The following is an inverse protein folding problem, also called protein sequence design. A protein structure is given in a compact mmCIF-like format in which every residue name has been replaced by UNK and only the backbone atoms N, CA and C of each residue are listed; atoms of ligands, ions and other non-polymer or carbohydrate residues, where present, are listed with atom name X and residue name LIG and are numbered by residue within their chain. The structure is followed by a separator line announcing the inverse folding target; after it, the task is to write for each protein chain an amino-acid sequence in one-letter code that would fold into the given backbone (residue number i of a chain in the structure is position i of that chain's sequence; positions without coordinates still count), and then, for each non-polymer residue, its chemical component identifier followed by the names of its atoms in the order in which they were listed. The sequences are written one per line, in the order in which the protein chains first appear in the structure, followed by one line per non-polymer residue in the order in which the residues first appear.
data_IF_921079140827
#
_entry.id   IF_921079140827
#
_cell.length_a   1.000
_cell.length_b   1.000
_cell.length_c   1.000
_cell.angle_alpha   90.00
_cell.angle_beta   90.00
_cell.angle_gamma   90.00
#
_symmetry.space_group_name_H-M   'P 1'
#
loop_
_entity.id
_entity.type
_entity.pdbx_description
1 polymer ?
#
# COMPACT_ATOMS: atom_id res chain seq x y z
N UNK A 1 4.34 23.77 -5.89
CA UNK A 1 3.60 23.33 -4.59
C UNK A 1 2.61 23.41 -4.37
N UNK A 2 2.00 22.78 -2.93
CA UNK A 2 0.37 22.95 -2.90
C UNK A 2 0.66 23.16 -1.54
N UNK A 3 -0.22 24.07 -1.11
CA UNK A 3 -0.67 23.83 0.62
C UNK A 3 -2.17 23.32 0.26
N UNK A 4 -1.76 22.19 1.71
CA UNK A 4 -2.83 21.47 2.17
C UNK A 4 -3.51 21.74 3.34
N UNK A 5 -4.73 22.56 3.33
CA UNK A 5 -5.51 22.93 4.49
C UNK A 5 -6.19 21.40 4.98
N UNK A 6 -6.11 21.04 6.40
CA UNK A 6 -6.87 19.67 6.85
C UNK A 6 -6.98 19.92 8.23
N UNK A 7 -8.14 19.57 8.48
CA UNK A 7 -8.62 19.20 9.90
C UNK A 7 -8.26 18.59 11.09
N UNK A 8 -7.12 17.86 10.76
CA UNK A 8 -6.05 16.98 11.49
C UNK A 8 -6.12 17.66 12.93
N UNK A 9 -6.12 16.69 13.85
CA UNK A 9 -6.00 17.51 15.55
C UNK A 9 -4.99 16.71 16.32
N UNK A 10 -4.32 17.04 16.86
CA UNK A 10 -3.40 16.32 18.10
C UNK A 10 -4.38 15.34 18.76
N UNK A 11 -5.39 15.49 19.46
CA UNK A 11 -5.93 14.90 20.40
C UNK A 11 -6.61 13.51 19.50
N UNK A 12 -6.42 12.98 18.09
CA UNK A 12 -7.35 12.00 17.23
C UNK A 12 -5.97 10.80 17.72
N UNK A 13 -4.98 10.77 17.84
CA UNK A 13 -4.51 10.08 17.92
C UNK A 13 -2.74 10.20 18.29
N UNK A 14 -2.31 9.65 19.17
CA UNK A 14 -0.24 9.66 19.43
C UNK A 14 0.61 9.85 18.32
N UNK A 15 0.07 9.56 17.10
CA UNK A 15 0.84 9.59 15.42
C UNK A 15 0.10 11.57 14.83
N UNK A 16 -0.75 11.73 15.22
CA UNK A 16 -1.20 13.03 15.03
C UNK A 16 -0.54 14.31 15.91
N UNK A 17 -0.72 13.56 17.42
CA UNK A 17 -0.10 14.53 18.41
C UNK A 17 1.35 14.99 18.25
N UNK A 18 2.32 14.48 17.55
CA UNK A 18 3.48 14.37 17.28
C UNK A 18 3.29 15.19 15.97
N UNK A 19 2.85 15.88 15.14
CA UNK A 19 2.65 16.58 14.09
C UNK A 19 2.52 17.93 14.24
N UNK A 20 3.45 18.79 14.05
CA UNK A 20 3.65 20.67 14.24
C UNK A 20 2.14 20.82 13.36
N UNK A 21 1.68 22.15 13.81
CA UNK A 21 0.56 22.79 12.76
C UNK A 21 0.86 22.93 11.48
N UNK A 22 2.37 22.81 11.05
CA UNK A 22 2.39 23.06 9.71
C UNK A 22 3.77 21.75 9.52
N UNK A 23 3.49 21.27 8.51
CA UNK A 23 4.46 19.87 8.23
C UNK A 23 4.60 20.29 6.73
N UNK A 24 5.34 19.66 6.25
CA UNK A 24 5.64 18.81 4.84
C UNK A 24 5.31 17.49 4.95
N UNK A 25 4.67 17.82 4.00
CA UNK A 25 3.29 16.08 3.62
C UNK A 25 4.56 15.13 3.57
N UNK A 26 4.81 14.08 4.48
CA UNK A 26 5.80 12.36 3.90
C UNK A 26 5.60 11.91 2.83
N UNK A 27 4.43 12.09 2.61
CA UNK A 27 3.98 11.12 1.32
C UNK A 27 4.33 11.93 0.04
N UNK A 28 3.84 12.78 0.40
CA UNK A 28 4.04 13.97 -0.96
C UNK A 28 5.14 15.65 -1.08
N UNK A 29 6.01 15.51 -0.72
CA UNK A 29 7.12 16.53 -0.23
C UNK A 29 6.72 17.60 -0.98
N UNK A 30 6.10 17.72 -2.29
CA UNK A 30 6.24 19.23 -2.49
C UNK A 30 4.86 19.51 -2.02
N UNK A 31 3.91 18.76 -1.49
CA UNK A 31 2.75 19.47 -0.29
C UNK A 31 3.16 19.67 1.13
N UNK A 32 2.57 21.27 1.27
CA UNK A 32 2.95 21.60 2.77
C UNK A 32 1.40 21.75 3.48
N UNK A 33 1.78 21.00 4.41
CA UNK A 33 0.30 20.60 4.60
C UNK A 33 0.05 21.91 6.25
N UNK A 34 -0.77 22.37 6.31
CA UNK A 34 -1.22 23.20 7.56
C UNK A 34 -2.78 22.76 8.07
N UNK A 35 -2.82 22.35 9.59
CA UNK A 35 -3.96 22.34 10.77
C UNK A 35 -4.15 23.61 11.20
N UNK A 36 -5.25 24.42 11.07
CA UNK A 36 -5.06 25.52 12.07
C UNK A 36 -5.50 24.99 13.58
N UNK A 37 -6.51 24.21 13.08
CA UNK A 37 -7.19 23.30 14.66
C UNK A 37 -6.09 22.24 15.00
N UNK A 38 -5.31 22.24 15.22
CA UNK A 38 -4.06 20.87 15.21
C UNK A 38 -4.21 20.98 17.38
N UNK A 39 -4.84 21.77 17.19
CA UNK A 39 -4.52 21.94 19.37
C UNK A 39 -6.26 21.98 19.78
N UNK A 40 -6.97 21.66 18.93
CA UNK A 40 -7.96 21.81 19.15
C UNK A 40 -8.92 20.58 19.79
N UNK A 41 -9.64 20.59 21.24
CA UNK A 41 -10.20 19.20 21.49
C UNK A 41 -11.74 19.15 20.78
N UNK A 42 -12.07 17.51 20.81
CA UNK A 42 -13.19 17.89 19.81
C UNK A 42 -14.14 18.43 21.04
N UNK A 43 -14.33 18.72 22.19
CA UNK A 43 -15.21 19.61 23.24
C UNK A 43 -14.88 21.02 22.57
N UNK A 44 -14.00 21.86 22.11
CA UNK A 44 -13.26 23.28 21.85
C UNK A 44 -14.43 23.25 20.41
N UNK A 45 -14.32 22.28 19.59
CA UNK A 45 -14.89 22.15 18.26
C UNK A 45 -16.42 22.52 18.08
N UNK A 46 -17.20 21.67 18.99
CA UNK A 46 -18.14 21.79 19.55
C UNK A 46 -19.04 23.08 20.00
N UNK A 47 -18.45 23.77 21.12
CA UNK A 47 -17.90 24.85 21.66
C UNK A 47 -18.53 25.97 20.40
N UNK A 48 -16.88 25.82 19.98
CA UNK A 48 -17.08 27.08 18.69
C UNK A 48 -18.26 26.69 17.53
N UNK A 49 -18.79 25.73 17.27
CA UNK A 49 -20.15 25.39 16.35
C UNK A 49 -21.64 25.74 17.08
N UNK A 50 -21.02 25.58 18.54
CA UNK A 50 -22.86 26.18 19.04
C UNK A 50 -22.56 27.93 19.32
N UNK A 51 -21.34 28.62 19.34
CA UNK A 51 -21.06 29.84 19.89
C UNK A 51 -21.35 30.39 18.83
N UNK A 52 -20.72 29.78 17.41
CA UNK A 52 -21.22 30.47 16.20
C UNK A 52 -22.06 30.36 15.44
N UNK A 53 -23.10 29.65 15.77
CA UNK A 53 -24.37 29.06 15.83
C UNK A 53 -24.73 28.25 14.56
N UNK A 54 -23.63 27.23 14.24
CA UNK A 54 -23.55 26.67 13.12
C UNK A 54 -24.16 25.29 13.12
N UNK A 55 -24.74 24.83 13.56
CA UNK A 55 -25.18 24.03 14.30
C UNK A 55 -26.06 23.02 13.09
N UNK A 56 -27.19 23.94 11.62
CA UNK A 56 -27.60 23.85 10.74
C UNK A 56 -26.42 23.21 9.52
N UNK A 57 -25.47 23.41 9.56
CA UNK A 57 -24.36 22.93 9.13
C UNK A 57 -23.58 21.59 9.47
N UNK A 58 -24.16 21.15 10.43
CA UNK A 58 -23.11 19.92 11.39
C UNK A 58 -23.47 18.93 10.38
N UNK A 59 -23.15 17.71 9.96
CA UNK A 59 -23.57 16.80 9.49
C UNK A 59 -24.24 15.81 10.18
N UNK A 60 -26.02 15.61 10.10
CA UNK A 60 -26.86 15.13 11.24
C UNK A 60 -26.75 13.97 11.43
N UNK A 61 -25.62 13.38 11.05
CA UNK A 61 -25.04 11.62 11.28
C UNK A 61 -24.36 12.12 12.80
N UNK A 62 -23.97 12.97 13.50
CA UNK A 62 -23.63 13.14 14.76
C UNK A 62 -24.32 13.49 15.70
N UNK A 63 -25.64 13.39 15.12
CA UNK A 63 -26.61 13.35 16.78
C UNK A 63 -27.67 12.12 16.61
N UNK A 64 -27.30 11.04 15.77
CA UNK A 64 -27.86 9.68 15.69
C UNK A 64 -26.95 8.42 16.12
N UNK A 65 -25.30 9.20 16.77
CA UNK A 65 -24.94 8.18 17.78
C UNK A 65 -23.29 7.98 17.14
N UNK A 66 -23.24 8.99 15.42
CA UNK A 66 -22.09 8.53 15.02
C UNK A 66 -20.92 8.97 15.39
N UNK A 67 -19.73 9.61 15.91
CA UNK A 67 -18.68 10.11 16.45
C UNK A 67 -17.69 10.49 15.17
N UNK A 68 -17.46 9.91 14.49
CA UNK A 68 -16.42 9.95 12.95
C UNK A 68 -17.64 9.70 11.79
N UNK A 69 -17.64 10.27 10.86
CA UNK A 69 -18.33 10.37 9.82
C UNK A 69 -16.97 9.67 8.73
N UNK A 70 -16.99 8.43 8.46
CA UNK A 70 -16.47 7.82 6.84
C UNK A 70 -17.35 6.89 6.49
N UNK A 71 -16.32 5.91 6.26
CA UNK A 71 -17.05 4.63 5.41
C UNK A 71 -18.08 3.47 6.38
N UNK A 72 -19.30 3.31 6.39
CA UNK A 72 -19.90 2.95 6.82
C UNK A 72 -19.74 1.46 7.27
N UNK A 73 -18.65 1.01 6.26
CA UNK A 73 -17.83 -0.64 6.56
C UNK A 73 -16.25 -0.23 6.93
N UNK A 74 -16.04 0.72 7.72
CA UNK A 74 -14.73 1.01 8.09
C UNK A 74 -14.18 -0.14 9.16
N UNK A 75 -13.18 -0.74 8.41
CA UNK A 75 -12.77 -1.85 9.87
C UNK A 75 -12.04 -0.85 11.38
N UNK A 76 -12.03 0.25 11.42
CA UNK A 76 -11.93 0.91 12.11
C UNK A 76 -13.10 1.80 12.91
N UNK A 77 -14.31 1.55 12.68
CA UNK A 77 -15.37 1.66 13.31
C UNK A 77 -15.86 0.88 14.68
N UNK A 78 -16.40 1.57 15.51
CA UNK A 78 -16.72 0.60 16.67
C UNK A 78 -18.13 0.25 16.63
N UNK A 79 -18.66 -1.03 17.28
CA UNK A 79 -19.33 -2.07 16.55
C UNK A 79 -20.76 -0.97 16.74
N UNK A 80 -20.57 -0.59 17.97
CA UNK A 80 -21.67 0.15 17.79
C UNK A 80 -22.49 1.06 16.82
N UNK A 81 -21.58 1.38 16.08
CA UNK A 81 -21.48 2.53 14.98
C UNK A 81 -22.26 1.31 13.82
N UNK A 82 -21.81 0.20 13.84
CA UNK A 82 -22.45 -1.07 12.67
C UNK A 82 -23.60 -1.45 13.50
N UNK A 83 -23.99 -1.45 14.42
CA UNK A 83 -25.10 -1.69 15.08
C UNK A 83 -26.38 -0.34 14.59
N UNK A 84 -25.91 0.61 14.54
CA UNK A 84 -26.77 1.74 14.26
C UNK A 84 -26.83 2.02 12.79
N UNK A 85 -25.87 1.87 11.56
CA UNK A 85 -25.92 1.20 10.37
C UNK A 85 -27.00 0.50 9.99
N UNK A 86 -26.99 -1.04 11.10
CA UNK A 86 -27.88 -1.62 10.58
C UNK A 86 -29.16 -1.44 11.29
N UNK A 87 -29.74 -0.68 11.76
CA UNK A 87 -30.98 -0.03 12.25
C UNK A 87 -31.50 0.53 11.18
N UNK A 88 -30.33 1.74 10.64
CA UNK A 88 -30.67 2.99 9.74
C UNK A 88 -30.37 2.79 8.36
N UNK A 89 -29.89 2.07 8.15
CA UNK A 89 -29.85 1.70 6.61
C UNK A 89 -29.58 -0.20 6.01
N UNK A 90 -30.35 -1.12 6.60
CA UNK A 90 -30.19 -2.56 6.51
C UNK A 90 -30.42 -2.77 5.43
N UNK A 91 -30.77 -2.15 4.20
CA UNK A 91 -30.09 -2.68 3.09
C UNK A 91 -28.78 -2.52 2.60
N UNK A 92 -28.30 -1.48 3.02
CA UNK A 92 -26.80 -1.49 2.91
C UNK A 92 -26.07 -2.01 3.61
N UNK A 93 -25.99 -2.38 5.16
CA UNK A 93 -25.53 -3.54 5.57
C UNK A 93 -25.76 -4.91 5.32
N UNK A 94 -26.73 -5.39 4.70
CA UNK A 94 -27.14 -6.56 4.44
C UNK A 94 -26.42 -7.02 3.05
N UNK A 95 -25.73 -5.66 2.11
CA UNK A 95 -24.59 -6.36 1.07
C UNK A 95 -23.62 -6.58 1.95
N UNK A 96 -23.30 -5.81 2.48
CA UNK A 96 -21.96 -5.75 2.86
C UNK A 96 -21.57 -7.46 4.00
N UNK A 97 -22.42 -7.34 4.70
CA UNK A 97 -22.67 -9.02 5.87
C UNK A 97 -22.35 -9.78 4.90
N UNK A 98 -23.37 -10.09 3.79
CA UNK A 98 -23.59 -10.78 2.58
C UNK A 98 -22.02 -10.96 1.97
N UNK A 99 -21.66 -10.14 1.69
CA UNK A 99 -20.00 -10.52 1.01
C UNK A 99 -19.07 -11.22 2.24
N UNK A 100 -19.32 -10.61 3.72
CA UNK A 100 -18.52 -10.77 4.41
C UNK A 100 -18.41 -12.88 4.92
N UNK A 101 -19.63 -13.08 4.91
CA UNK A 101 -19.57 -14.41 5.07
C UNK A 101 -19.56 -15.37 3.70
N UNK A 102 -19.80 -14.39 2.73
CA UNK A 102 -18.72 -15.52 1.38
C UNK A 102 -18.01 -15.60 1.35
N UNK A 103 -16.71 -14.89 1.90
CA UNK A 103 -15.42 -14.30 2.25
C UNK A 103 -15.32 -15.02 3.37
N UNK A 104 -16.11 -15.44 4.08
CA UNK A 104 -15.74 -16.19 5.44
C UNK A 104 -15.81 -17.64 4.62
N UNK A 105 -17.29 -18.11 4.45
CA UNK A 105 -16.71 -19.62 3.49
C UNK A 105 -15.90 -19.79 2.74
N UNK A 106 -15.14 -18.75 1.76
CA UNK A 106 -13.97 -19.01 0.84
C UNK A 106 -12.36 -19.49 1.85
N UNK A 107 -12.87 -18.73 2.91
CA UNK A 107 -11.09 -18.96 3.71
C UNK A 107 -11.30 -19.66 4.73
N UNK A 108 -12.68 -20.59 4.83
CA UNK A 108 -13.19 -21.22 5.89
C UNK A 108 -13.00 -20.96 7.42
N UNK A 109 -13.34 -19.52 7.33
CA UNK A 109 -13.83 -19.36 8.57
C UNK A 109 -15.41 -19.43 8.98
N UNK A 110 -15.67 -19.00 10.84
CA UNK A 110 -17.09 -19.44 10.91
C UNK A 110 -17.60 -18.73 11.47
N UNK A 111 -19.35 -18.50 11.21
CA UNK A 111 -20.10 -17.17 11.23
C UNK A 111 -19.67 -16.21 12.51
N UNK A 112 -18.95 -16.70 13.50
CA UNK A 112 -18.49 -15.86 14.10
C UNK A 112 -17.17 -15.14 13.97
N UNK A 113 -16.67 -15.70 12.77
CA UNK A 113 -15.51 -14.60 12.39
C UNK A 113 -16.12 -13.08 12.24
N UNK A 114 -17.76 -13.20 11.18
CA UNK A 114 -18.63 -11.78 10.90
C UNK A 114 -19.20 -11.25 12.24
N UNK A 115 -19.66 -11.83 12.89
CA UNK A 115 -20.69 -11.51 13.96
C UNK A 115 -19.61 -10.78 15.39
N UNK A 116 -18.12 -10.82 15.42
CA UNK A 116 -17.81 -10.85 16.67
C UNK A 116 -16.68 -9.71 15.99
N UNK A 117 -16.81 -9.24 14.27
CA UNK A 117 -16.37 -8.17 13.66
C UNK A 117 -14.45 -8.49 13.80
N UNK A 118 -14.37 -9.98 13.65
CA UNK A 118 -12.71 -10.36 13.51
C UNK A 118 -12.22 -9.79 12.55
N UNK A 119 -12.69 -9.51 10.92
CA UNK A 119 -12.49 -9.48 9.57
C UNK A 119 -11.65 -8.11 9.75
N UNK A 120 -12.21 -7.30 10.92
CA UNK A 120 -11.54 -5.68 11.38
C UNK A 120 -9.66 -6.01 11.03
N UNK A 121 -9.15 -6.75 11.18
CA UNK A 121 -7.96 -7.17 11.80
C UNK A 121 -6.99 -7.73 10.57
N UNK A 122 -6.45 -7.35 9.74
CA UNK A 122 -5.51 -8.17 8.76
C UNK A 122 -4.57 -9.19 9.56
N UNK A 123 -3.91 -8.32 10.46
CA UNK A 123 -3.15 -10.05 11.50
C UNK A 123 -3.23 -10.21 12.62
N UNK A 124 -2.36 -10.80 13.36
CA UNK A 124 -2.90 -10.95 15.05
C UNK A 124 -2.94 -9.84 15.49
N UNK A 125 -3.53 -9.42 16.51
CA UNK A 125 -4.06 -8.16 17.60
C UNK A 125 -4.72 -8.56 18.44
N UNK A 126 -4.08 -8.29 19.74
CA UNK A 126 -4.36 -8.79 21.28
C UNK A 126 -6.10 -8.68 21.61
N UNK A 127 -6.88 -7.67 21.00
CA UNK A 127 -8.55 -7.48 20.87
C UNK A 127 -9.23 -8.93 20.21
N UNK A 128 -8.49 -9.22 18.85
CA UNK A 128 -8.50 -10.19 18.35
C UNK A 128 -8.11 -11.71 18.71
N UNK A 129 -7.49 -11.84 19.40
CA UNK A 129 -6.93 -13.11 20.49
C UNK A 129 -7.84 -13.62 21.57
N UNK A 130 -8.11 -12.43 21.98
CA UNK A 130 -9.24 -12.58 23.13
C UNK A 130 -10.95 -13.04 22.84
N UNK A 131 -11.15 -12.15 21.81
CA UNK A 131 -12.70 -12.63 20.94
C UNK A 131 -12.38 -14.15 20.32
N UNK A 132 -11.62 -14.74 19.53
CA UNK A 132 -10.91 -15.77 18.97
C UNK A 132 -11.17 -17.17 20.02
N UNK A 133 -11.22 -17.01 21.34
CA UNK A 133 -11.48 -17.92 22.44
C UNK A 133 -12.78 -18.14 22.65
N UNK A 134 -13.65 -17.67 22.13
CA UNK A 134 -15.22 -17.52 22.23
C UNK A 134 -15.48 -17.83 20.86
N UNK A 135 -14.76 -18.73 19.83
CA UNK A 135 -14.83 -19.05 18.39
C UNK A 135 -13.98 -21.10 18.46
N UNK A 136 -14.38 -21.64 17.44
CA UNK A 136 -14.20 -22.94 17.01
C UNK A 136 -12.41 -22.82 15.84
N UNK A 137 -12.15 -20.91 15.82
CA UNK A 137 -11.45 -21.16 15.21
C UNK A 137 -10.22 -19.98 15.34
N UNK A 138 -8.96 -20.88 15.36
CA UNK A 138 -7.84 -19.70 15.89
C UNK A 138 -7.71 -18.38 14.74
N UNK A 139 -8.20 -17.55 14.97
CA UNK A 139 -8.44 -16.18 13.99
C UNK A 139 -7.06 -15.72 14.35
N UNK A 140 -6.11 -15.79 15.34
CA UNK A 140 -4.82 -15.50 15.78
C UNK A 140 -3.54 -16.46 14.86
N UNK A 141 -4.25 -17.23 14.03
CA UNK A 141 -3.17 -18.41 12.52
C UNK A 141 -3.49 -17.55 11.68
N UNK A 142 -2.56 -16.73 10.99
CA UNK A 142 -2.36 -15.79 9.95
C UNK A 142 -1.83 -16.76 8.67
N UNK A 143 -0.86 -17.55 8.72
CA UNK A 143 -0.33 -18.21 7.45
C UNK A 143 -1.30 -18.82 6.57
N UNK A 144 -2.38 -19.36 7.10
CA UNK A 144 -3.46 -20.39 6.09
C UNK A 144 -4.48 -19.28 5.67
N UNK A 145 -4.80 -17.88 6.35
CA UNK A 145 -5.45 -16.73 6.37
C UNK A 145 -4.91 -16.15 5.25
N UNK A 146 -3.70 -15.57 5.11
CA UNK A 146 -2.92 -15.03 4.21
C UNK A 146 -3.09 -15.82 2.62
N UNK A 147 -2.52 -16.92 3.20
CA UNK A 147 -2.70 -17.92 2.23
C UNK A 147 -3.97 -17.59 1.25
N UNK A 148 -4.92 -17.80 1.76
CA UNK A 148 -6.65 -18.22 1.59
C UNK A 148 -6.86 -16.63 0.30
N UNK A 149 -6.12 -15.48 0.89
CA UNK A 149 -6.41 -14.41 0.52
C UNK A 149 -5.96 -14.21 -0.94
N UNK A 150 -4.64 -14.46 -0.89
CA UNK A 150 -4.04 -14.10 -1.64
C UNK A 150 -4.44 -15.20 -2.89
N UNK A 151 -4.50 -14.46 -4.47
CA UNK A 151 -4.76 -15.58 -5.60
C UNK A 151 -3.49 -15.79 -6.16
N UNK A 152 -2.41 -15.00 -6.45
CA UNK A 152 -0.88 -15.11 -6.67
C UNK A 152 -0.03 -15.98 -5.60
N UNK A 153 -0.04 -17.18 -5.13
CA UNK A 153 0.32 -17.25 -3.86
C UNK A 153 1.52 -17.94 -4.33
N UNK A 154 2.56 -17.99 -3.35
CA UNK A 154 4.10 -18.51 -3.30
C UNK A 154 3.97 -19.70 -3.00
N UNK A 155 4.47 -20.88 -3.78
CA UNK A 155 4.54 -21.94 -3.57
C UNK A 155 5.75 -22.81 -3.16
N UNK A 156 6.72 -22.13 -3.49
CA UNK A 156 8.06 -22.87 -3.22
C UNK A 156 8.82 -21.73 -3.57
N UNK A 157 10.07 -21.60 -2.04
CA UNK A 157 10.79 -20.65 -1.56
C UNK A 157 12.32 -20.97 -1.28
N UNK A 158 13.19 -20.91 -1.82
CA UNK A 158 14.88 -21.24 -1.51
C UNK A 158 15.71 -20.33 -1.74
N UNK A 159 16.16 -19.66 -0.73
CA UNK A 159 17.04 -18.96 -0.77
C UNK A 159 18.74 -19.13 -0.13
N UNK A 160 19.91 -18.93 -1.02
CA UNK A 160 20.86 -19.50 -0.47
C UNK A 160 22.11 -17.70 -0.26
N UNK A 161 23.43 -18.11 -0.57
CA UNK A 161 23.95 -16.74 0.41
C UNK A 161 23.70 -15.85 -1.17
N UNK A 162 23.85 -15.95 -1.93
CA UNK A 162 23.56 -14.85 -3.46
C UNK A 162 22.57 -15.41 -4.51
N UNK A 163 21.70 -16.39 -4.09
CA UNK A 163 20.09 -16.38 -5.09
C UNK A 163 19.46 -16.70 -3.84
N UNK A 164 18.22 -16.01 -4.75
CA UNK A 164 16.79 -16.17 -4.05
C UNK A 164 15.50 -16.79 -4.92
N UNK A 165 15.21 -17.85 -4.44
CA UNK A 165 14.32 -18.81 -6.05
C UNK A 165 12.72 -18.61 -5.54
N UNK A 166 12.08 -18.37 -6.41
CA UNK A 166 10.19 -18.03 -6.23
C UNK A 166 9.29 -18.82 -6.73
N UNK A 167 8.96 -19.89 -6.65
CA UNK A 167 7.44 -20.02 -7.49
C UNK A 167 6.20 -20.05 -6.96
N UNK A 168 5.52 -19.42 -7.96
CA UNK A 168 4.08 -18.97 -7.83
C UNK A 168 2.80 -20.11 -8.32
N UNK A 169 2.17 -20.07 -7.98
CA UNK A 169 0.92 -21.15 -7.77
C UNK A 169 -0.01 -20.50 -9.50
N UNK A 170 0.22 -19.72 -10.17
CA UNK A 170 -0.24 -19.28 -11.58
C UNK A 170 1.28 -18.96 -12.14
N UNK A 171 0.98 -18.29 -13.88
CA UNK A 171 1.18 -18.02 -14.58
C UNK A 171 1.93 -16.51 -14.40
N UNK A 172 3.20 -16.36 -15.35
CA UNK A 172 3.10 -14.75 -14.99
C UNK A 172 2.98 -14.11 -16.21
N UNK A 173 2.41 -12.76 -16.23
CA UNK A 173 2.34 -12.00 -17.56
C UNK A 173 3.52 -11.17 -17.77
N UNK A 174 4.43 -11.86 -18.65
CA UNK A 174 5.58 -11.54 -19.10
C UNK A 174 5.93 -10.23 -19.80
N UNK A 175 5.30 -9.81 -20.72
CA UNK A 175 4.69 -8.83 -21.42
C UNK A 175 3.86 -7.35 -20.57
N UNK A 176 3.38 -7.42 -19.06
CA UNK A 176 3.36 -6.61 -18.22
C UNK A 176 4.63 -6.25 -17.34
N UNK A 177 5.31 -7.58 -17.09
CA UNK A 177 6.33 -7.22 -16.16
C UNK A 177 7.63 -6.70 -16.99
N UNK A 178 7.79 -7.02 -18.30
CA UNK A 178 8.72 -6.91 -19.10
C UNK A 178 8.31 -4.79 -19.02
N UNK A 179 7.42 -4.56 -19.31
CA UNK A 179 7.11 -2.99 -19.24
C UNK A 179 7.38 -2.22 -17.82
N UNK A 180 7.69 -2.70 -16.62
CA UNK A 180 7.82 -2.33 -15.45
C UNK A 180 9.43 -2.52 -14.88
N UNK A 181 9.98 -3.92 -15.62
CA UNK A 181 10.92 -4.60 -14.80
C UNK A 181 12.36 -3.36 -15.24
N UNK A 182 11.84 -2.06 -16.23
CA UNK A 182 12.89 -1.36 -16.61
C UNK A 182 13.10 -0.92 -15.08
N UNK A 183 12.33 -0.99 -14.01
CA UNK A 183 12.48 0.14 -12.86
C UNK A 183 13.63 -0.71 -12.11
N UNK A 184 14.26 -2.15 -12.52
CA UNK A 184 15.36 -2.74 -12.13
C UNK A 184 16.33 -1.66 -12.31
N UNK A 185 16.43 -2.11 -13.77
CA UNK A 185 17.52 -2.02 -14.76
C UNK A 185 17.04 -1.58 -16.09
N UNK A 186 17.74 -0.81 -17.09
CA UNK A 186 17.41 -0.53 -18.65
C UNK A 186 17.70 -1.41 -19.16
N UNK A 187 18.59 -2.12 -18.42
CA UNK A 187 19.17 -4.20 -19.16
C UNK A 187 18.13 -4.99 -18.95
N UNK A 188 16.91 -4.61 -19.87
CA UNK A 188 15.46 -5.77 -20.01
C UNK A 188 15.71 -6.38 -21.28
N UNK A 189 16.59 -7.84 -21.28
CA UNK A 189 16.11 -8.66 -22.24
C UNK A 189 14.70 -9.79 -22.29
N UNK A 190 13.83 -9.61 -22.98
CA UNK A 190 12.83 -10.53 -23.66
C UNK A 190 13.63 -11.57 -24.02
N UNK A 191 14.39 -12.83 -23.53
CA UNK A 191 14.56 -14.19 -24.21
C UNK A 191 13.18 -15.14 -24.12
N UNK A 192 12.85 -14.91 -26.17
CA UNK A 192 11.69 -15.41 -26.14
C UNK A 192 10.32 -15.31 -25.63
N UNK A 193 9.43 -15.95 -25.55
CA UNK A 193 8.15 -15.44 -25.27
C UNK A 193 7.64 -16.38 -23.60
N UNK A 194 8.57 -16.77 -22.96
CA UNK A 194 8.47 -17.43 -22.02
C UNK A 194 9.73 -16.99 -20.65
N UNK A 195 10.29 -15.83 -21.21
CA UNK A 195 11.09 -15.48 -20.34
C UNK A 195 11.67 -14.08 -20.34
N UNK A 196 11.79 -12.84 -19.23
CA UNK A 196 11.99 -11.84 -19.00
C UNK A 196 13.44 -12.11 -18.39
N UNK A 197 15.07 -11.58 -18.43
CA UNK A 197 15.59 -11.15 -17.95
C UNK A 197 16.13 -9.66 -17.84
N UNK A 198 16.66 -9.39 -16.46
CA UNK A 198 17.05 -7.95 -16.67
C UNK A 198 18.37 -8.37 -15.50
N UNK A 199 19.46 -7.39 -15.88
CA UNK A 199 20.71 -7.33 -15.31
C UNK A 199 21.50 -6.12 -14.80
N UNK A 200 21.51 -5.84 -13.31
CA UNK A 200 22.55 -5.06 -13.26
C UNK A 200 23.80 -5.19 -13.17
N UNK A 201 24.63 -4.10 -12.55
CA UNK A 201 26.29 -4.53 -12.31
C UNK A 201 26.44 -5.72 -10.81
N UNK A 202 25.77 -5.67 -10.50
CA UNK A 202 25.59 -6.87 -9.15
C UNK A 202 24.47 -7.86 -9.09
N UNK A 203 23.31 -7.96 -9.67
CA UNK A 203 22.43 -8.44 -9.47
C UNK A 203 21.82 -9.15 -11.32
N UNK A 204 21.14 -10.29 -11.03
CA UNK A 204 20.30 -10.88 -12.25
C UNK A 204 18.88 -10.92 -11.84
N UNK A 205 17.68 -10.62 -12.72
CA UNK A 205 16.65 -11.03 -12.28
C UNK A 205 16.47 -11.79 -13.53
N UNK A 206 15.23 -12.53 -13.25
CA UNK A 206 14.91 -13.90 -14.12
C UNK A 206 13.39 -14.09 -13.94
N UNK A 207 12.57 -13.73 -14.70
CA UNK A 207 11.05 -14.13 -14.87
C UNK A 207 10.56 -15.23 -15.67
N UNK A 208 10.07 -16.36 -15.22
CA UNK A 208 9.42 -17.23 -16.26
C UNK A 208 8.32 -17.63 -16.06
N UNK A 209 7.35 -17.36 -17.36
CA UNK A 209 5.93 -17.63 -17.98
C UNK A 209 5.36 -18.32 -16.88
N UNK A 210 6.04 -19.66 -16.38
CA UNK A 210 5.70 -20.51 -15.74
C UNK A 210 5.36 -20.33 -14.16
N UNK A 211 5.75 -19.11 -13.46
CA UNK A 211 5.57 -18.09 -12.04
C UNK A 211 6.99 -18.84 -11.34
N UNK A 212 7.98 -18.56 -11.79
CA UNK A 212 9.06 -18.33 -11.75
C UNK A 212 9.76 -16.71 -11.70
N UNK A 213 10.22 -16.54 -10.17
CA UNK A 213 11.06 -15.63 -10.42
C UNK A 213 12.65 -16.18 -9.36
N UNK A 214 13.75 -16.06 -10.38
CA UNK A 214 15.06 -15.85 -10.17
C UNK A 214 15.94 -14.48 -9.26
N UNK A 215 16.23 -14.38 -8.50
CA UNK A 215 17.38 -13.31 -8.30
C UNK A 215 18.97 -13.97 -7.86
N UNK A 216 19.35 -13.67 -8.39
CA UNK A 216 21.23 -14.09 -8.21
C UNK A 216 22.00 -12.92 -8.01
N UNK A 217 22.90 -12.89 -7.10
CA UNK A 217 23.91 -11.28 -7.15
C UNK A 217 25.05 -12.42 -7.64
N UNK A 218 25.73 -11.71 -8.42
CA UNK A 218 27.26 -11.68 -8.76
C UNK A 218 28.25 -11.75 -7.34
N UNK A 219 27.90 -11.53 -6.02
CA UNK A 219 28.92 -11.41 -5.02
C UNK A 219 27.72 -11.30 -3.85
N UNK A 220 27.70 -11.88 -2.56
CA UNK A 220 27.16 -11.67 -1.65
C UNK A 220 27.27 -10.26 -0.99
N UNK A 221 25.32 -9.80 -1.04
CA UNK A 221 25.27 -8.66 -0.54
C UNK A 221 24.45 -8.28 0.78
N UNK A 222 24.21 -7.92 1.55
CA UNK A 222 23.15 -8.05 2.93
C UNK A 222 21.94 -7.17 2.20
N UNK A 223 22.03 -6.26 1.59
CA UNK A 223 20.64 -5.71 0.74
C UNK A 223 19.94 -6.74 -0.41
N UNK A 224 20.31 -7.92 -0.94
CA UNK A 224 19.95 -8.69 -1.37
C UNK A 224 18.24 -9.10 -1.49
N UNK A 225 17.99 -9.50 -0.06
CA UNK A 225 16.43 -9.07 0.30
C UNK A 225 15.49 -8.56 -0.35
N UNK A 226 16.20 -7.36 -0.28
CA UNK A 226 15.02 -6.05 -0.95
C UNK A 226 15.24 -5.98 -2.72
N UNK A 227 16.38 -6.48 -3.17
CA UNK A 227 16.25 -6.86 -4.66
C UNK A 227 15.46 -7.83 -5.04
N UNK A 228 15.59 -9.06 -4.18
CA UNK A 228 14.32 -9.82 -4.50
C UNK A 228 13.20 -9.35 -4.12
N UNK A 229 12.36 -8.83 -3.07
CA UNK A 229 11.45 -8.10 -2.70
C UNK A 229 10.90 -7.26 -3.84
N UNK A 230 11.80 -6.51 -4.59
CA UNK A 230 12.06 -5.33 -5.66
C UNK A 230 11.45 -6.23 -7.02
N UNK A 231 12.24 -7.28 -7.38
CA UNK A 231 11.11 -8.50 -8.16
C UNK A 231 9.89 -8.98 -7.57
N UNK A 232 9.59 -9.11 -7.15
CA UNK A 232 7.92 -9.67 -5.99
C UNK A 232 7.47 -8.69 -6.57
N UNK A 233 7.92 -7.37 -6.48
CA UNK A 233 6.64 -6.08 -6.11
C UNK A 233 6.32 -5.94 -7.79
N UNK A 234 7.51 -6.07 -8.51
CA UNK A 234 7.02 -5.94 -10.39
C UNK A 234 6.25 -7.03 -10.48
N UNK A 235 6.22 -8.19 -10.04
CA UNK A 235 5.15 -9.22 -10.19
C UNK A 235 3.55 -8.97 -9.71
N UNK A 236 3.47 -8.47 -8.40
CA UNK A 236 2.36 -8.40 -8.19
C UNK A 236 1.48 -6.95 -8.79
N UNK A 237 2.95 -5.88 -9.05
CA UNK A 237 2.27 -4.29 -9.59
C UNK A 237 1.96 -5.07 -11.21
N UNK A 238 2.55 -5.86 -11.94
CA UNK A 238 1.68 -6.37 -13.08
C UNK A 238 0.80 -7.04 -13.24
N UNK A 239 0.33 -7.78 -11.90
CA UNK A 239 -0.86 -8.41 -11.96
C UNK A 239 -1.67 -7.94 -11.65
N UNK A 240 -1.86 -6.99 -10.80
CA UNK A 240 -2.92 -6.28 -9.50
C UNK A 240 -2.79 -4.78 -9.67
N UNK A 241 -2.55 -4.08 -10.64
CA UNK A 241 -2.51 -2.51 -11.12
C UNK A 241 -3.58 -2.47 -11.04
N UNK A 242 -4.31 -1.10 -10.55
CA UNK A 242 -5.79 -0.80 -10.56
C UNK A 242 -5.67 0.79 -11.26
N UNK A 243 -4.54 1.26 -12.08
CA UNK A 243 -4.58 2.20 -12.98
C UNK A 243 -4.73 3.62 -11.60
N UNK A 244 -4.33 3.83 -10.60
CA UNK A 244 -4.04 4.71 -9.81
C UNK A 244 -3.36 5.94 -9.55
N UNK A 245 -2.51 5.95 -11.07
CA UNK A 245 -1.65 7.06 -11.03
C UNK A 245 -0.52 7.22 -10.29
N UNK A 246 -0.68 6.70 -9.18
CA UNK A 246 0.46 7.28 -8.14
C UNK A 246 2.17 7.54 -8.74
N UNK A 247 2.41 6.15 -9.28
CA UNK A 247 3.72 6.18 -9.80
C UNK A 247 4.06 7.63 -10.66
N UNK A 248 2.39 7.50 -11.77
CA UNK A 248 3.13 8.63 -12.59
C UNK A 248 3.44 10.29 -11.82
N UNK A 249 2.79 10.16 -10.48
CA UNK A 249 2.39 11.54 -10.15
C UNK A 249 3.82 12.02 -9.45
N UNK A 250 4.19 11.20 -8.91
CA UNK A 250 5.81 10.49 -8.03
C UNK A 250 7.03 10.35 -8.84
N UNK A 251 6.41 10.72 -10.20
CA UNK A 251 8.12 9.95 -10.58
C UNK A 251 8.76 11.24 -11.13
N UNK A 252 9.86 11.69 -10.51
CA UNK A 252 10.54 13.04 -10.73
C UNK A 252 11.25 13.19 -12.22
N UNK A 253 11.40 11.80 -13.00
CA UNK A 253 11.59 12.40 -14.82
C UNK A 253 10.56 11.96 -15.55
N UNK A 254 9.36 11.92 -14.99
CA UNK A 254 8.58 11.67 -15.89
C UNK A 254 8.42 10.54 -16.87
N UNK A 255 8.75 9.74 -16.12
CA UNK A 255 9.07 8.31 -16.79
C UNK A 255 8.04 7.20 -17.16
N UNK A 256 6.79 7.40 -16.59
CA UNK A 256 5.97 6.34 -15.87
C UNK A 256 4.56 6.63 -16.71
N UNK A 257 3.97 5.93 -17.32
CA UNK A 257 2.74 6.61 -18.10
C UNK A 257 1.82 5.12 -18.44
N UNK A 258 0.27 5.63 -17.95
CA UNK A 258 -0.47 4.39 -17.86
C UNK A 258 -1.00 4.40 -19.37
N UNK A 259 -0.68 2.55 -20.04
CA UNK A 259 -1.13 2.62 -21.52
C UNK A 259 -1.78 1.04 -20.72
N UNK A 260 -2.84 1.21 -21.40
CA UNK A 260 -3.97 -0.03 -21.26
C UNK A 260 -4.27 -0.49 -18.95
N UNK A 261 -4.58 0.63 -18.92
CA UNK A 261 -4.75 0.24 -17.09
C UNK A 261 -3.53 -0.30 -16.74
N UNK A 262 -2.06 -0.12 -17.23
CA UNK A 262 -1.16 -0.53 -16.76
C UNK A 262 0.10 0.52 -17.25
N UNK A 263 0.49 0.26 -16.15
CA UNK A 263 2.11 1.48 -15.86
C UNK A 263 2.89 1.03 -16.90
N UNK A 264 3.18 1.67 -17.90
CA UNK A 264 4.53 1.37 -18.64
C UNK A 264 5.66 2.36 -18.52
N UNK A 265 6.92 1.65 -18.77
CA UNK A 265 8.05 2.45 -18.47
C UNK A 265 8.83 2.93 -19.44
N UNK A 266 9.14 4.39 -19.53
CA UNK A 266 10.08 4.59 -20.39
C UNK A 266 12.09 4.15 -19.96
N UNK A 267 12.30 3.57 -20.87
CA UNK A 267 13.92 3.04 -20.54
C UNK A 267 14.72 4.46 -20.19
N UNK A 268 14.48 4.79 -21.25
CA UNK A 268 15.58 6.53 -21.53
C UNK A 268 14.96 7.53 -20.79
N UNK A 269 14.03 7.82 -19.96
CA UNK A 269 13.75 8.74 -18.87
C UNK A 269 13.98 7.98 -17.40
N UNK A 270 13.72 6.78 -17.08
CA UNK A 270 13.64 6.19 -15.83
C UNK A 270 15.09 6.02 -15.21
N UNK A 271 15.09 6.35 -14.09
CA UNK A 271 16.44 6.63 -12.99
C UNK A 271 17.02 5.56 -12.59
N UNK A 272 16.16 4.47 -12.74
CA UNK A 272 16.33 3.17 -11.63
C UNK A 272 16.03 3.48 -10.64
N UNK A 273 15.24 4.53 -9.76
CA UNK A 273 15.63 4.75 -8.21
C UNK A 273 14.78 3.77 -7.68
N UNK A 274 13.71 3.42 -8.40
CA UNK A 274 12.83 2.11 -7.88
C UNK A 274 11.27 3.06 -6.72
N UNK A 275 11.57 4.34 -6.35
CA UNK A 275 10.58 4.95 -5.35
C UNK A 275 9.55 4.85 -6.00
N UNK A 276 8.89 4.50 -7.40
CA UNK A 276 7.65 4.16 -7.35
C UNK A 276 6.94 2.49 -7.04
N UNK A 277 8.21 1.76 -6.87
CA UNK A 277 8.00 0.53 -6.26
C UNK A 277 7.46 0.54 -5.24
N UNK A 278 8.14 1.26 -4.42
CA UNK A 278 8.16 1.01 -2.81
C UNK A 278 6.71 2.15 -2.36
N UNK A 279 6.74 2.89 -3.06
CA UNK A 279 5.07 3.56 -2.86
C UNK A 279 3.60 3.38 -3.25
N UNK A 280 3.98 2.15 -3.85
CA UNK A 280 2.82 1.81 -5.00
C UNK A 280 1.78 0.71 -3.61
N UNK A 281 1.05 1.37 -3.39
CA UNK A 281 0.05 0.60 -2.72
C UNK A 281 -0.20 -1.02 -2.86
N UNK A 282 -0.07 -1.40 -3.86
CA UNK A 282 0.18 -2.62 -3.99
C UNK A 282 1.65 -3.18 -4.02
N UNK A 283 2.56 -2.82 -3.51
CA UNK A 283 3.53 -3.65 -3.10
C UNK A 283 3.54 -3.11 -1.73
N UNK A 284 3.15 -1.93 -1.27
CA UNK A 284 2.81 -1.90 0.14
C UNK A 284 1.80 -3.11 1.32
N UNK A 285 1.09 -3.33 0.26
CA UNK A 285 -0.06 -3.70 1.11
C UNK A 285 0.12 -5.32 0.95
N UNK A 286 0.46 -5.48 -0.50
CA UNK A 286 0.06 -6.86 -1.01
C UNK A 286 1.62 -7.89 -0.61
N UNK A 287 2.70 -6.60 -0.98
CA UNK A 287 4.24 -7.46 -0.62
C UNK A 287 4.80 -7.74 0.48
N UNK A 288 4.92 -6.47 0.79
CA UNK A 288 5.44 -6.32 2.37
C UNK A 288 4.41 -6.78 3.05
N UNK A 289 3.52 -6.70 3.52
CA UNK A 289 2.58 -7.10 4.42
C UNK A 289 1.93 -8.70 4.84
N UNK A 290 1.65 -9.09 3.16
CA UNK A 290 1.24 -10.16 3.52
C UNK A 290 2.39 -11.15 2.55
N UNK A 291 2.74 -11.15 1.09
CA UNK A 291 3.64 -11.70 0.45
C UNK A 291 4.74 -11.97 1.10
N UNK A 292 5.66 -10.95 1.56
CA UNK A 292 7.16 -11.16 2.57
C UNK A 292 6.51 -11.60 3.47
N UNK A 293 5.26 -12.24 4.30
CA UNK A 293 5.24 -12.91 5.88
C UNK A 293 4.93 -14.42 5.26
N UNK A 294 4.19 -14.36 3.81
CA UNK A 294 4.12 -15.91 3.59
C UNK A 294 5.59 -16.12 3.00
N UNK A 295 6.21 -15.51 2.45
CA UNK A 295 7.48 -16.01 1.95
C UNK A 295 8.39 -16.31 2.91
N UNK A 296 8.70 -15.79 4.12
CA UNK A 296 10.04 -16.01 5.24
C UNK A 296 9.40 -16.84 6.65
N UNK A 297 7.72 -16.82 6.14
CA UNK A 297 7.25 -17.91 7.44
C UNK A 297 6.78 -16.68 8.56
N UNK A 298 6.81 -15.06 8.45
CA UNK A 298 7.28 -14.36 9.86
C UNK A 298 6.40 -13.92 9.48
N UNK A 299 5.13 -13.25 9.97
CA UNK A 299 4.05 -12.44 10.21
C UNK A 299 4.60 -10.80 9.79
N UNK A 300 5.58 -10.54 10.93
CA UNK A 300 6.03 -9.11 10.72
C UNK A 300 7.03 -9.07 10.12
N UNK A 301 7.39 -9.84 8.61
CA UNK A 301 8.50 -9.76 7.88
C UNK A 301 8.35 -8.54 7.05
N UNK A 302 7.63 -7.49 7.40
CA UNK A 302 8.22 -6.00 6.80
C UNK A 302 8.49 -5.18 7.70
N UNK A 303 8.85 -5.57 9.02
CA UNK A 303 9.74 -4.93 10.22
C UNK A 303 11.17 -5.15 10.14
N UNK A 304 11.54 -5.96 8.99
CA UNK A 304 12.86 -6.43 8.83
C UNK A 304 13.97 -5.12 8.67
N UNK A 305 14.96 -5.18 9.24
CA UNK A 305 15.75 -3.64 9.55
C UNK A 305 16.33 -3.23 7.78
N UNK A 306 16.20 -4.45 6.63
CA UNK A 306 16.53 -3.88 5.35
C UNK A 306 15.58 -3.09 5.03
N UNK A 307 14.34 -3.39 5.49
CA UNK A 307 13.22 -2.70 4.31
C UNK A 307 13.46 -1.30 4.28
N UNK A 308 13.72 -0.98 3.04
CA UNK A 308 13.41 1.18 2.97
C UNK A 308 12.46 1.59 3.59
N UNK A 309 12.59 2.62 4.60
CA UNK A 309 11.92 3.08 5.04
C UNK A 309 11.48 4.50 4.48
N UNK A 310 10.00 4.54 3.88
CA UNK A 310 8.88 5.29 3.46
C UNK A 310 9.91 6.98 3.56
N UNK A 311 10.15 7.18 4.41
CA UNK A 311 11.10 8.49 5.00
C UNK A 311 12.04 8.36 4.19
N UNK A 312 12.89 7.66 3.92
CA UNK A 312 13.93 7.60 3.07
C UNK A 312 13.61 7.85 1.95
N UNK A 313 12.61 6.86 1.13
CA UNK A 313 12.17 7.27 -0.03
C UNK A 313 11.44 8.41 -0.20
N UNK A 314 10.90 8.88 0.67
CA UNK A 314 10.65 10.22 0.32
C UNK A 314 11.47 11.66 0.41
N UNK A 315 12.50 11.54 1.04
CA UNK A 315 14.05 12.26 1.25
C UNK A 315 14.11 12.13 -0.25
N UNK A 316 14.44 10.70 -0.78
CA UNK A 316 15.25 10.84 -2.30
C UNK A 316 14.47 11.46 -3.40
N UNK A 317 12.76 11.15 -2.87
CA UNK A 317 12.09 11.74 -3.95
C UNK A 317 12.32 13.29 -4.32
N UNK A 318 12.32 14.11 -3.07
CA UNK A 318 12.69 15.65 -2.67
C UNK A 318 14.04 15.86 -3.35
N UNK A 319 14.99 14.99 -3.20
CA UNK A 319 16.70 15.33 -3.64
C UNK A 319 16.17 14.87 -4.85
N UNK A 320 15.87 14.21 -6.16
CA UNK A 320 15.85 13.90 -7.48
C UNK A 320 14.48 14.85 -8.02
N UNK A 321 13.60 15.17 -7.75
CA UNK A 321 13.17 16.42 -8.00
C UNK A 321 14.07 17.84 -8.25
N UNK A 322 14.18 18.31 -7.02
CA UNK A 322 15.16 19.20 -6.90
C UNK A 322 16.37 19.26 -8.43
N UNK A 323 16.72 18.12 -8.44
CA UNK A 323 17.84 17.47 -9.30
C UNK A 323 17.32 18.15 -11.05
N UNK A 324 16.09 17.00 -11.07
CA UNK A 324 15.29 17.45 -12.08
C UNK A 324 15.41 18.48 -12.65
N UNK A 325 14.70 19.17 -11.80
CA UNK A 325 14.36 20.88 -11.89
C UNK A 325 15.21 21.60 -12.18
N UNK A 326 16.39 21.64 -11.51
CA UNK A 326 17.86 22.38 -11.83
C UNK A 326 18.40 22.24 -13.55
N UNK A 327 18.03 20.63 -13.75
CA UNK A 327 18.29 20.05 -15.35
C UNK A 327 17.48 20.39 -16.01
N UNK A 328 16.55 21.28 -16.37
CA UNK A 328 15.32 21.32 -16.76
C UNK A 328 15.93 22.47 -17.78
N UNK A 329 15.92 23.01 -18.87
CA UNK A 329 15.83 23.54 -19.42
C UNK A 329 14.75 24.97 -19.17
N UNK A 330 15.08 26.17 -18.84
CA UNK A 330 14.06 27.19 -18.16
C UNK A 330 13.11 27.54 -19.72
N UNK A 331 11.92 27.16 -18.42
CA UNK A 331 10.79 26.90 -19.65
C UNK A 331 10.42 28.53 -20.20
N UNK A 332 10.68 28.23 -22.06
CA UNK A 332 10.75 29.30 -22.59
C UNK A 332 9.95 29.82 -22.31
N UNK A 333 9.84 31.36 -21.83
CA UNK A 333 8.80 32.70 -21.81
C UNK A 333 8.28 32.50 -23.12
N UNK A 334 7.04 32.20 -22.71
CA UNK A 334 5.85 32.62 -23.81
C UNK A 334 6.12 33.96 -23.76
N UNK A 335 6.63 34.16 -25.56
CA UNK A 335 6.63 35.33 -25.97
C UNK A 335 5.34 35.21 -26.86
N UNK A 336 4.45 36.32 -26.26
CA UNK A 336 3.62 36.69 -26.94
C UNK A 336 3.05 35.86 -28.51
N UNK A 337 1.25 35.56 -28.06
CA UNK A 337 0.18 36.53 -29.39
C UNK A 337 -0.81 36.02 -28.87
#
# INVERSE_FOLDING_TARGET
GALNIVGQRAYESLERARSTRIWRNKWVPLVISASPIQYWSQLSIWLYIFREKLLDNVNPLYFKGFDRIGCFMCPASRLAEFEEVKKTHPKLWSKWENFLYKWAKKIGAPKEWVTLGLWRWLGPAAPKKVLSKKTTFNAYEWYDSYSKWVDLKPKDYREDKTTFKLRFNKKLSLKAISSIAIILSKSVKSLNDDKVEVTTNTVKYVFKREGEVEVVAYEPQEKLVEEFLDSVKIVYRAHYCVDCGSCVTLCPANAISIVDRKPVVSKDKCLNCRACNDICPISEVMVEKLIAALIFKKYDAWRRKTKRSRYETAQLLAELMKKVKLSSPPIPSSSNE
#
